data_IF_990731979734
#
_entry.id   IF_990731979734
#
_cell.length_a   1.000
_cell.length_b   1.000
_cell.length_c   1.000
_cell.angle_alpha   90.00
_cell.angle_beta   90.00
_cell.angle_gamma   90.00
#
_symmetry.space_group_name_H-M   'P 1'
#
loop_
_entity.id
_entity.type
_entity.pdbx_description
1 polymer ?
#
# COMPACT_ATOMS: atom_id res chain seq x y z
N UNK A 1 24.30 51.39 -14.35
CA UNK A 1 25.67 52.48 -14.46
C UNK A 1 26.92 51.83 -13.78
N UNK A 2 27.63 50.70 -14.33
CA UNK A 2 28.44 50.19 -13.76
C UNK A 2 29.79 50.74 -14.09
N UNK A 3 30.03 51.85 -12.93
CA UNK A 3 31.26 52.47 -13.06
C UNK A 3 32.39 51.81 -13.03
N UNK A 4 33.48 51.27 -14.29
CA UNK A 4 34.85 50.65 -14.34
C UNK A 4 35.67 51.88 -13.58
N UNK A 5 36.29 51.08 -12.75
CA UNK A 5 37.46 52.03 -11.36
C UNK A 5 38.78 52.07 -12.00
N UNK A 6 39.55 52.94 -13.00
CA UNK A 6 41.30 53.19 -12.54
C UNK A 6 42.09 53.68 -11.84
N UNK A 7 42.53 53.07 -10.88
CA UNK A 7 43.18 53.21 -9.64
C UNK A 7 44.44 53.79 -10.12
N UNK A 8 45.28 54.93 -9.40
CA UNK A 8 46.60 55.10 -9.54
C UNK A 8 46.58 55.17 -10.78
N UNK A 9 45.73 56.27 -11.86
CA UNK A 9 46.26 56.17 -13.37
C UNK A 9 46.85 58.13 -13.65
N UNK A 10 47.60 58.57 -14.29
CA UNK A 10 48.07 59.80 -14.27
C UNK A 10 46.89 60.04 -15.20
N UNK A 11 46.27 61.09 -14.36
CA UNK A 11 44.92 61.65 -15.34
C UNK A 11 45.17 62.35 -16.65
N UNK A 12 43.70 62.08 -17.45
CA UNK A 12 44.11 62.59 -18.98
C UNK A 12 44.47 64.32 -19.15
N UNK A 13 45.69 65.00 -19.64
CA UNK A 13 45.40 65.92 -20.41
C UNK A 13 43.96 66.67 -20.43
N UNK A 14 44.05 68.20 -20.34
CA UNK A 14 42.80 68.80 -20.90
C UNK A 14 41.76 68.82 -20.06
N UNK A 15 41.77 68.40 -18.48
CA UNK A 15 40.41 68.05 -17.94
C UNK A 15 39.57 69.03 -17.76
N UNK A 16 38.17 69.71 -17.99
CA UNK A 16 37.41 70.47 -17.85
C UNK A 16 37.07 70.57 -16.05
N UNK A 17 37.47 71.42 -15.45
CA UNK A 17 37.47 72.00 -14.04
C UNK A 17 36.60 72.56 -13.91
N UNK A 18 35.40 71.20 -13.14
CA UNK A 18 33.85 71.95 -12.30
C UNK A 18 34.14 72.17 -11.25
N UNK A 19 34.19 73.85 -10.71
CA UNK A 19 34.36 74.72 -9.40
C UNK A 19 32.90 73.90 -8.54
N UNK A 20 31.39 73.83 -9.11
CA UNK A 20 30.75 73.64 -8.53
C UNK A 20 30.18 72.31 -8.36
N UNK A 21 30.71 71.66 -8.25
CA UNK A 21 30.95 69.85 -7.93
C UNK A 21 32.23 70.12 -6.72
N UNK A 22 31.32 70.10 -5.64
CA UNK A 22 32.35 70.29 -4.08
C UNK A 22 32.13 68.61 -3.41
N UNK A 23 31.65 67.69 -4.03
CA UNK A 23 32.01 66.43 -4.03
C UNK A 23 32.08 65.16 -5.09
N UNK A 24 32.66 64.27 -5.26
CA UNK A 24 32.46 63.29 -5.85
C UNK A 24 31.37 62.79 -6.51
N UNK A 25 30.00 62.52 -5.96
CA UNK A 25 28.48 62.27 -6.42
C UNK A 25 28.18 63.74 -7.26
N UNK A 26 28.49 64.95 -6.73
CA UNK A 26 28.04 65.89 -7.75
C UNK A 26 29.29 66.12 -8.88
N UNK A 27 30.24 65.49 -8.97
CA UNK A 27 31.17 65.47 -10.18
C UNK A 27 30.71 64.38 -10.88
N UNK A 28 30.15 63.41 -10.57
CA UNK A 28 29.58 62.27 -11.27
C UNK A 28 28.04 62.82 -12.04
N UNK A 29 27.43 63.42 -11.06
CA UNK A 29 25.95 63.84 -11.57
C UNK A 29 26.20 65.53 -12.69
N UNK A 30 27.25 65.47 -13.12
CA UNK A 30 28.04 66.73 -14.01
C UNK A 30 28.00 65.87 -15.02
N UNK A 31 29.43 65.12 -14.74
CA UNK A 31 29.09 64.10 -16.33
C UNK A 31 28.20 63.37 -16.46
N UNK A 32 27.20 62.98 -15.79
CA UNK A 32 26.15 61.81 -16.44
C UNK A 32 24.85 62.80 -17.04
N UNK A 33 24.68 64.16 -16.61
CA UNK A 33 24.30 65.33 -17.07
C UNK A 33 24.26 65.55 -18.37
N UNK A 34 25.88 65.80 -19.11
CA UNK A 34 26.21 65.91 -20.38
C UNK A 34 26.28 64.63 -20.93
N UNK A 35 25.74 64.36 -22.07
CA UNK A 35 25.82 62.98 -23.00
C UNK A 35 27.08 62.69 -23.86
N UNK A 36 27.80 64.24 -24.04
CA UNK A 36 29.38 63.84 -24.30
C UNK A 36 30.27 63.71 -23.47
N UNK A 37 29.85 62.90 -22.16
CA UNK A 37 30.93 63.09 -20.97
C UNK A 37 31.84 61.68 -21.25
N UNK A 38 33.00 61.14 -21.31
CA UNK A 38 33.60 60.18 -21.20
C UNK A 38 33.91 59.30 -20.20
N UNK A 39 34.26 60.88 -19.29
CA UNK A 39 35.09 60.34 -17.46
C UNK A 39 34.48 61.26 -16.78
N UNK A 40 35.15 60.95 -15.56
CA UNK A 40 35.50 61.99 -14.66
C UNK A 40 36.33 61.47 -13.46
N UNK A 41 37.19 62.80 -13.08
CA UNK A 41 37.97 61.99 -11.76
C UNK A 41 37.43 63.76 -10.46
N UNK A 42 37.78 63.13 -9.11
CA UNK A 42 37.56 63.76 -7.92
C UNK A 42 38.62 63.56 -7.16
N UNK A 43 39.07 64.81 -6.43
CA UNK A 43 40.47 64.13 -5.49
C UNK A 43 40.76 66.01 -5.01
N UNK A 44 42.19 66.02 -4.76
CA UNK A 44 42.46 67.15 -4.28
C UNK A 44 42.61 67.99 -5.53
N UNK A 45 42.41 68.16 -6.70
CA UNK A 45 42.62 69.36 -6.94
C UNK A 45 40.99 69.69 -7.77
N UNK A 46 39.96 69.25 -7.58
CA UNK A 46 38.94 69.35 -7.32
C UNK A 46 37.93 68.50 -8.40
N UNK A 47 36.81 68.36 -9.22
CA UNK A 47 35.93 67.72 -9.63
C UNK A 47 36.95 68.17 -11.39
N UNK A 48 37.64 66.93 -12.29
CA UNK A 48 37.73 66.83 -13.42
C UNK A 48 36.81 66.32 -14.33
N UNK A 49 36.64 66.59 -15.63
CA UNK A 49 35.33 65.80 -16.73
C UNK A 49 35.99 66.09 -17.69
N UNK A 50 35.72 65.17 -18.68
CA UNK A 50 36.64 65.32 -20.04
C UNK A 50 35.31 64.38 -20.94
N UNK A 51 34.92 65.14 -21.92
CA UNK A 51 34.35 64.80 -23.25
C UNK A 51 34.93 64.26 -24.31
N UNK A 52 34.45 63.21 -24.93
CA UNK A 52 35.25 62.57 -26.21
C UNK A 52 36.58 61.61 -25.79
N UNK A 53 37.44 61.37 -26.68
CA UNK A 53 38.45 60.17 -26.33
C UNK A 53 38.97 60.90 -25.60
N UNK A 54 39.73 60.00 -24.59
CA UNK A 54 41.20 60.13 -23.45
C UNK A 54 42.59 59.63 -24.11
N UNK A 55 42.99 60.82 -24.29
CA UNK A 55 44.62 60.65 -24.68
C UNK A 55 45.39 60.18 -23.52
N UNK A 56 46.40 59.95 -23.51
CA UNK A 56 47.35 59.55 -22.60
C UNK A 56 47.38 58.65 -21.24
N UNK A 57 46.02 58.23 -21.30
CA UNK A 57 46.23 57.34 -20.30
C UNK A 57 46.91 56.01 -19.99
N UNK A 58 47.47 56.35 -18.81
CA UNK A 58 48.52 55.76 -18.45
C UNK A 58 48.45 55.06 -17.50
N UNK A 59 47.91 53.47 -17.28
CA UNK A 59 48.00 52.99 -16.05
C UNK A 59 49.33 52.96 -15.44
N UNK A 60 49.84 52.78 -14.06
CA UNK A 60 51.11 52.94 -13.11
C UNK A 60 51.10 51.68 -12.65
N UNK A 61 51.30 50.43 -12.55
CA UNK A 61 51.27 49.72 -11.68
C UNK A 61 50.67 49.47 -10.10
N UNK A 62 49.59 49.16 -9.70
CA UNK A 62 49.61 48.90 -8.02
C UNK A 62 50.16 48.56 -7.16
N UNK A 63 51.91 48.77 -6.99
CA UNK A 63 52.66 48.34 -6.44
C UNK A 63 52.72 49.36 -5.33
N UNK A 64 52.63 48.92 -3.92
CA UNK A 64 52.97 50.06 -3.12
C UNK A 64 54.46 50.62 -2.75
N UNK A 65 54.19 51.65 -2.58
CA UNK A 65 55.39 53.02 -2.57
C UNK A 65 55.72 54.27 -3.31
N UNK A 66 54.79 55.18 -2.43
CA UNK A 66 54.83 56.35 -2.89
C UNK A 66 55.20 57.13 -4.15
N UNK A 67 54.04 57.17 -4.74
CA UNK A 67 53.65 58.23 -5.79
C UNK A 67 52.60 59.24 -5.45
N UNK A 68 52.80 60.30 -4.71
CA UNK A 68 51.72 61.32 -4.15
C UNK A 68 50.61 61.79 -6.26
N UNK A 69 51.09 61.64 -7.23
CA UNK A 69 50.58 61.95 -8.06
C UNK A 69 49.12 61.21 -8.96
N UNK A 70 48.92 60.20 -8.81
CA UNK A 70 47.99 59.20 -9.15
C UNK A 70 46.68 59.66 -8.78
N UNK A 71 45.88 59.62 -9.91
CA UNK A 71 43.94 60.12 -9.63
C UNK A 71 43.49 58.62 -9.72
N UNK A 72 42.39 58.53 -9.46
CA UNK A 72 41.20 57.75 -9.88
C UNK A 72 40.55 58.59 -10.73
N UNK A 73 39.95 57.59 -12.02
CA UNK A 73 39.07 57.74 -13.15
C UNK A 73 38.40 56.99 -13.35
N UNK A 74 37.12 57.53 -13.54
CA UNK A 74 35.48 56.57 -13.51
C UNK A 74 35.09 56.90 -14.89
N UNK A 75 35.16 55.77 -15.75
CA UNK A 75 34.27 55.85 -17.40
C UNK A 75 33.10 55.47 -17.15
N UNK A 76 32.49 56.34 -18.17
CA UNK A 76 31.03 56.00 -18.48
C UNK A 76 31.03 55.05 -19.40
N UNK A 77 30.50 53.80 -19.30
CA UNK A 77 30.20 52.82 -19.82
C UNK A 77 28.82 52.61 -20.28
N UNK A 78 28.65 52.59 -21.30
CA UNK A 78 27.22 51.99 -22.48
C UNK A 78 26.56 50.83 -21.61
N UNK A 79 25.30 51.03 -21.34
CA UNK A 79 24.63 50.00 -20.87
C UNK A 79 24.13 49.15 -21.80
N UNK A 80 25.02 47.90 -22.11
CA UNK A 80 24.79 46.51 -22.89
C UNK A 80 24.77 45.67 -21.94
N UNK A 81 24.15 44.66 -21.20
CA UNK A 81 24.38 43.52 -20.69
C UNK A 81 24.75 43.28 -19.11
N UNK A 82 23.74 43.27 -18.41
CA UNK A 82 23.75 42.59 -17.01
C UNK A 82 22.02 41.43 -17.61
N UNK A 83 22.15 40.51 -17.57
CA UNK A 83 21.13 39.81 -17.47
C UNK A 83 21.57 39.23 -15.93
N UNK A 84 20.98 39.83 -14.67
CA UNK A 84 20.48 39.09 -13.55
C UNK A 84 19.49 38.09 -13.90
N UNK A 85 20.26 37.16 -13.37
CA UNK A 85 19.67 35.64 -13.20
C UNK A 85 18.34 35.81 -12.51
N UNK A 86 17.42 36.66 -12.88
CA UNK A 86 16.28 36.79 -12.13
C UNK A 86 15.47 35.44 -12.11
N UNK A 87 15.99 33.72 -11.63
CA UNK A 87 15.22 32.68 -11.36
C UNK A 87 14.05 33.01 -11.09
N UNK A 88 13.72 32.56 -11.90
CA UNK A 88 11.65 32.22 -12.20
C UNK A 88 11.23 31.42 -10.30
N UNK A 89 11.50 32.06 -9.40
CA UNK A 89 11.08 31.69 -8.36
C UNK A 89 9.73 31.20 -8.16
N UNK A 90 8.35 31.79 -8.83
CA UNK A 90 7.21 31.13 -9.49
C UNK A 90 7.37 30.24 -10.30
N UNK A 91 7.96 29.99 -10.89
CA UNK A 91 8.10 28.81 -11.82
C UNK A 91 8.51 27.72 -11.13
N UNK A 92 9.24 27.79 -10.00
CA UNK A 92 10.17 26.50 -8.68
C UNK A 92 8.97 26.40 -8.09
N UNK A 93 8.15 27.24 -7.50
CA UNK A 93 7.02 26.77 -6.58
C UNK A 93 6.05 25.67 -7.15
N UNK A 94 5.56 26.94 -8.31
CA UNK A 94 4.51 25.74 -9.16
C UNK A 94 5.15 24.67 -9.24
N UNK A 95 6.01 24.42 -9.76
CA UNK A 95 6.67 22.64 -9.68
C UNK A 95 7.08 21.97 -8.17
N UNK A 96 7.27 22.95 -7.44
CA UNK A 96 7.24 21.83 -5.95
C UNK A 96 6.20 21.52 -5.56
N UNK A 97 4.89 22.53 -5.70
CA UNK A 97 3.40 22.07 -5.37
C UNK A 97 2.70 21.16 -6.41
N UNK A 98 3.36 21.43 -6.82
CA UNK A 98 2.27 20.22 -8.31
C UNK A 98 3.10 18.54 -7.78
N UNK A 99 4.38 18.46 -7.79
CA UNK A 99 5.25 17.41 -7.18
C UNK A 99 4.76 16.59 -5.64
N UNK A 100 4.66 17.65 -4.86
CA UNK A 100 3.83 17.49 -3.75
C UNK A 100 2.74 17.22 -3.71
N UNK A 101 1.64 17.42 -4.44
CA UNK A 101 0.55 16.88 -4.47
C UNK A 101 -0.01 15.60 -5.52
N UNK A 102 1.37 15.37 -6.50
CA UNK A 102 1.01 14.10 -6.83
C UNK A 102 1.30 12.50 -6.03
N UNK A 103 3.29 13.63 -5.62
CA UNK A 103 3.51 12.71 -4.18
C UNK A 103 2.53 11.91 -3.15
N UNK A 104 1.49 12.92 -2.60
CA UNK A 104 0.40 12.72 -1.37
C UNK A 104 -0.27 11.32 -2.28
N UNK A 105 -0.60 11.99 -3.29
CA UNK A 105 -2.28 11.22 -4.16
C UNK A 105 -1.18 9.96 -4.94
N UNK A 106 -0.43 9.44 -5.11
CA UNK A 106 0.32 8.50 -5.15
C UNK A 106 0.50 7.11 -3.47
N UNK A 107 1.11 8.32 -2.64
CA UNK A 107 1.08 7.82 -1.24
C UNK A 107 -0.66 6.94 -0.55
N UNK A 108 -1.28 8.06 -1.26
CA UNK A 108 -2.93 7.64 -0.51
C UNK A 108 -3.43 6.69 -1.71
N UNK A 109 -2.93 6.32 -2.66
CA UNK A 109 -3.59 4.91 -3.47
C UNK A 109 -3.02 3.76 -3.06
N UNK A 110 -1.51 4.13 -2.66
CA UNK A 110 -0.84 2.83 -2.60
C UNK A 110 -1.33 2.58 -0.86
N UNK A 111 -1.14 3.84 -0.05
CA UNK A 111 -2.51 3.56 1.13
C UNK A 111 -3.85 2.87 0.96
N UNK A 112 -3.97 3.13 -0.04
CA UNK A 112 -5.63 2.88 -0.31
C UNK A 112 -5.55 1.28 -0.89
N UNK A 113 -4.50 1.20 -1.64
CA UNK A 113 -4.36 -0.43 -2.09
C UNK A 113 -3.87 -0.86 -1.15
N UNK A 114 -3.11 -0.84 -0.50
CA UNK A 114 -2.80 -1.53 0.61
C UNK A 114 -4.28 -2.11 1.95
N UNK A 115 -4.85 -0.82 2.02
CA UNK A 115 -5.95 -0.74 2.86
C UNK A 115 -6.67 -1.70 2.54
N UNK A 116 -7.22 -1.80 0.97
CA UNK A 116 -7.94 -2.62 0.12
C UNK A 116 -7.63 -4.39 0.39
N UNK A 117 -6.26 -4.20 -0.03
CA UNK A 117 -5.27 -5.69 0.54
C UNK A 117 -5.12 -6.16 1.78
N UNK A 118 -5.56 -5.50 2.84
CA UNK A 118 -5.97 -5.38 4.10
C UNK A 118 -6.78 -6.02 4.45
N UNK A 119 -8.11 -4.99 3.90
CA UNK A 119 -9.33 -5.39 4.46
C UNK A 119 -9.86 -6.57 3.43
N UNK A 120 -9.31 -6.85 3.10
CA UNK A 120 -9.36 -8.38 1.98
C UNK A 120 -8.81 -9.58 3.18
N UNK A 121 -8.18 -9.07 3.68
CA UNK A 121 -7.11 -9.64 4.98
C UNK A 121 -8.00 -9.76 6.19
N UNK A 122 -8.72 -8.89 6.25
CA UNK A 122 -9.87 -8.67 7.65
C UNK A 122 -11.04 -9.23 7.38
N UNK A 123 -11.46 -9.87 6.55
CA UNK A 123 -12.50 -10.58 6.53
C UNK A 123 -12.07 -12.13 6.96
N UNK A 124 -11.07 -12.20 7.51
CA UNK A 124 -10.79 -13.78 8.43
C UNK A 124 -10.19 -13.68 9.66
N UNK A 125 -10.78 -11.91 9.62
CA UNK A 125 -10.45 -11.65 11.52
C UNK A 125 -11.87 -11.76 12.07
N UNK A 126 -11.09 -12.77 13.46
CA UNK A 126 -12.24 -12.71 14.02
C UNK A 126 -12.51 -11.69 14.46
N UNK A 127 -13.54 -10.77 14.56
CA UNK A 127 -14.69 -10.71 15.42
C UNK A 127 -14.50 -12.05 16.82
N UNK A 128 -14.26 -11.65 17.93
CA UNK A 128 -14.62 -12.72 18.67
C UNK A 128 -16.02 -13.01 18.76
N UNK A 129 -16.70 -14.24 17.57
CA UNK A 129 -17.95 -14.72 17.65
C UNK A 129 -17.41 -15.47 19.03
N UNK A 130 -17.55 -15.20 20.19
CA UNK A 130 -18.43 -15.81 21.19
C UNK A 130 -20.09 -15.16 20.95
N UNK A 131 -20.04 -14.63 20.05
CA UNK A 131 -21.24 -14.34 19.71
C UNK A 131 -22.35 -15.38 19.70
N UNK A 132 -23.14 -16.00 20.44
CA UNK A 132 -24.31 -16.90 20.50
C UNK A 132 -24.47 -18.03 19.59
N UNK A 133 -23.99 -18.33 18.59
CA UNK A 133 -24.41 -19.30 17.71
C UNK A 133 -23.07 -20.33 18.06
N UNK A 134 -21.99 -20.82 18.75
CA UNK A 134 -21.44 -21.42 19.34
C UNK A 134 -20.19 -22.31 18.22
N UNK A 135 -19.78 -21.03 17.69
CA UNK A 135 -18.54 -21.70 16.21
C UNK A 135 -17.52 -21.06 16.81
N UNK A 136 -15.90 -21.96 16.50
CA UNK A 136 -14.96 -21.54 16.84
C UNK A 136 -14.08 -20.90 15.97
N UNK A 137 -13.39 -20.25 15.65
CA UNK A 137 -12.20 -20.00 15.28
C UNK A 137 -10.98 -20.42 15.29
N UNK A 138 -10.45 -20.96 15.13
CA UNK A 138 -9.31 -21.88 14.92
C UNK A 138 -8.02 -20.79 14.59
N UNK A 139 -6.63 -20.93 15.43
CA UNK A 139 -5.44 -21.12 14.93
C UNK A 139 -5.45 -21.64 13.86
N UNK A 140 -4.28 -21.46 12.83
CA UNK A 140 -3.86 -22.45 12.41
C UNK A 140 -2.24 -23.76 13.10
N UNK A 141 -2.13 -23.16 13.77
CA UNK A 141 -1.22 -23.88 14.92
C UNK A 141 -1.83 -24.65 15.76
N UNK A 142 -2.94 -24.17 16.21
CA UNK A 142 -4.03 -25.28 17.15
C UNK A 142 -4.13 -26.28 16.27
N UNK A 143 -5.12 -26.59 15.45
CA UNK A 143 -5.47 -27.42 14.29
C UNK A 143 -3.93 -28.35 14.00
N UNK A 144 -2.99 -27.58 12.96
CA UNK A 144 -1.79 -28.42 13.31
C UNK A 144 -1.65 -29.36 14.43
N UNK A 145 -1.08 -28.87 15.59
CA UNK A 145 -1.02 -29.16 16.60
C UNK A 145 -2.43 -30.66 17.09
N UNK A 146 -3.36 -30.43 16.84
CA UNK A 146 -4.76 -31.03 17.28
C UNK A 146 -4.41 -32.29 16.04
N UNK A 147 -4.00 -32.39 15.37
CA UNK A 147 -4.17 -33.28 13.91
C UNK A 147 -2.67 -33.85 14.04
N UNK A 148 -1.97 -33.35 14.90
CA UNK A 148 -0.37 -34.35 14.99
C UNK A 148 0.25 -33.92 13.44
N UNK A 149 0.54 -32.83 13.26
CA UNK A 149 0.77 -32.09 11.87
C UNK A 149 -0.02 -32.95 10.20
N UNK A 150 -0.99 -33.28 10.85
CA UNK A 150 -2.11 -33.49 9.62
C UNK A 150 -1.67 -35.00 9.28
N UNK A 151 -1.39 -35.74 10.53
CA UNK A 151 -0.76 -37.29 9.97
C UNK A 151 -1.83 -38.61 9.67
N UNK A 152 -2.90 -38.36 10.50
CA UNK A 152 -4.10 -39.60 10.18
C UNK A 152 -4.99 -38.98 9.17
N UNK A 153 -4.86 -39.31 7.88
CA UNK A 153 -5.95 -39.25 7.07
C UNK A 153 -7.29 -39.82 6.71
N UNK A 154 -8.47 -38.83 7.11
CA UNK A 154 -10.04 -39.80 6.93
C UNK A 154 -10.14 -40.33 5.65
N UNK A 155 -9.75 -39.18 5.07
CA UNK A 155 -10.62 -39.12 3.34
C UNK A 155 -9.58 -38.12 2.57
N UNK A 156 -10.06 -38.33 1.47
CA UNK A 156 -9.07 -37.19 0.00
C UNK A 156 -10.20 -37.13 -1.25
N UNK A 157 -10.34 -35.71 -1.58
CA UNK A 157 -11.53 -35.72 -2.81
C UNK A 157 -10.88 -34.23 -3.14
N UNK A 158 -11.65 -34.11 -4.33
CA UNK A 158 -11.47 -33.05 -5.39
C UNK A 158 -11.63 -31.74 -4.44
N UNK A 159 -11.79 -32.05 -3.37
CA UNK A 159 -12.05 -30.28 -2.44
C UNK A 159 -11.13 -30.57 -1.39
N UNK A 160 -9.75 -31.37 -1.34
CA UNK A 160 -8.75 -31.25 -0.07
C UNK A 160 -8.93 -32.69 0.80
N UNK A 161 -8.26 -32.44 1.24
CA UNK A 161 -8.45 -33.65 2.44
C UNK A 161 -8.46 -33.66 3.84
N UNK A 162 -9.16 -34.87 4.14
CA UNK A 162 -9.68 -34.95 5.72
C UNK A 162 -8.93 -35.79 6.46
N UNK A 163 -8.22 -34.65 7.64
CA UNK A 163 -7.40 -35.55 8.77
C UNK A 163 -8.41 -35.20 10.23
N UNK A 164 -7.88 -36.69 11.29
CA UNK A 164 -8.09 -36.90 12.30
C UNK A 164 -7.62 -35.63 13.36
N UNK A 165 -8.04 -35.12 14.17
CA UNK A 165 -7.49 -34.61 15.44
C UNK A 165 -8.30 -34.81 16.96
N UNK A 166 -7.58 -34.32 17.46
CA UNK A 166 -8.13 -33.81 19.00
C UNK A 166 -7.69 -32.82 19.90
N UNK A 167 -9.02 -32.33 19.84
CA UNK A 167 -8.69 -30.63 20.96
C UNK A 167 -8.44 -31.00 22.17
N UNK A 168 -7.94 -29.31 22.78
CA UNK A 168 -7.55 -30.21 24.60
C UNK A 168 -8.17 -30.51 25.23
N UNK A 169 -9.60 -30.31 24.76
CA UNK A 169 -10.82 -31.00 25.81
C UNK A 169 -10.96 -32.39 25.58
N UNK A 170 -9.99 -33.07 24.57
CA UNK A 170 -10.01 -34.78 23.80
C UNK A 170 -11.24 -34.58 22.88
N UNK A 171 -12.21 -33.53 22.93
CA UNK A 171 -12.99 -33.69 21.44
C UNK A 171 -12.45 -34.02 20.72
N UNK A 172 -12.85 -35.05 19.82
CA UNK A 172 -12.28 -35.70 18.47
C UNK A 172 -12.77 -35.11 17.32
N UNK A 173 -12.43 -34.60 16.37
CA UNK A 173 -12.71 -34.04 15.53
C UNK A 173 -12.73 -34.24 14.12
N UNK A 174 -12.96 -33.65 13.16
CA UNK A 174 -12.33 -34.09 11.39
C UNK A 174 -12.03 -32.20 10.75
N UNK A 175 -10.83 -32.56 10.32
CA UNK A 175 -9.91 -31.35 10.04
C UNK A 175 -10.08 -31.61 8.49
N UNK A 176 -11.02 -31.17 7.60
CA UNK A 176 -10.90 -30.75 6.27
C UNK A 176 -10.01 -29.83 5.85
N UNK A 177 -9.11 -30.07 4.80
CA UNK A 177 -7.81 -29.01 4.93
C UNK A 177 -8.45 -28.60 3.00
N UNK A 178 -9.09 -27.49 2.58
CA UNK A 178 -9.42 -27.65 1.50
C UNK A 178 -8.24 -26.98 0.32
N UNK A 179 -8.33 -27.60 -0.97
CA UNK A 179 -7.41 -27.46 -1.83
C UNK A 179 -7.63 -26.65 -2.98
N UNK A 180 -6.61 -26.49 -3.56
CA UNK A 180 -6.58 -25.21 -5.41
C UNK A 180 -7.54 -23.48 -4.40
N UNK A 181 -6.93 -22.78 -5.29
CA UNK A 181 -6.75 -21.41 -4.28
C UNK A 181 -8.15 -21.01 -4.96
N UNK A 182 -8.79 -21.06 -6.06
CA UNK A 182 -10.45 -20.76 -6.24
C UNK A 182 -11.44 -21.49 -5.89
N UNK A 183 -11.14 -22.38 -5.92
CA UNK A 183 -12.07 -23.50 -5.62
C UNK A 183 -12.71 -23.73 -4.13
N UNK A 184 -11.20 -23.61 -3.47
CA UNK A 184 -11.46 -23.93 -1.94
C UNK A 184 -11.77 -22.47 -1.40
N UNK A 185 -11.63 -21.76 -2.16
CA UNK A 185 -12.30 -20.00 -1.85
C UNK A 185 -13.94 -19.88 -1.28
N UNK A 186 -14.41 -20.75 -2.59
CA UNK A 186 -15.54 -20.38 -3.03
C UNK A 186 -16.15 -21.39 -1.99
N UNK A 187 -15.84 -22.55 -1.35
CA UNK A 187 -16.51 -24.08 -0.68
C UNK A 187 -16.01 -23.18 0.69
N UNK A 188 -15.13 -22.42 1.15
CA UNK A 188 -14.94 -22.25 2.55
C UNK A 188 -15.89 -20.94 2.65
N UNK A 189 -15.76 -19.80 1.66
CA UNK A 189 -16.95 -19.10 1.84
C UNK A 189 -18.56 -19.77 2.24
N UNK A 190 -18.86 -20.72 1.14
CA UNK A 190 -20.15 -20.83 0.89
C UNK A 190 -20.35 -21.83 2.30
N UNK A 191 -19.70 -23.03 2.92
CA UNK A 191 -19.73 -23.44 4.06
C UNK A 191 -19.39 -22.27 5.17
N UNK A 192 -18.68 -21.58 5.51
CA UNK A 192 -18.43 -20.42 6.58
C UNK A 192 -20.07 -19.45 6.30
N UNK A 193 -20.74 -19.26 5.48
CA UNK A 193 -21.82 -18.24 5.62
C UNK A 193 -22.91 -19.20 5.70
N UNK A 194 -22.90 -20.16 5.60
CA UNK A 194 -23.62 -21.67 6.08
C UNK A 194 -23.35 -21.86 7.91
N UNK A 195 -22.12 -22.11 8.47
CA UNK A 195 -22.31 -22.05 9.57
C UNK A 195 -23.13 -20.89 10.81
N UNK A 196 -23.44 -22.25 11.54
CA UNK A 196 -24.25 -21.19 12.29
C UNK A 196 -25.50 -21.22 12.54
N UNK A 197 -26.42 -21.18 11.11
CA UNK A 197 -27.98 -21.31 10.74
C UNK A 197 -28.52 -22.92 10.82
N UNK A 198 -27.53 -23.65 10.58
CA UNK A 198 -28.02 -24.75 9.66
C UNK A 198 -27.52 -25.98 10.96
N UNK A 199 -28.51 -26.29 11.84
CA UNK A 199 -28.49 -27.25 13.01
C UNK A 199 -29.09 -28.56 13.06
N UNK A 200 -28.70 -29.52 12.53
CA UNK A 200 -29.95 -30.71 12.55
C UNK A 200 -29.60 -32.01 12.93
N UNK A 201 -30.40 -32.88 13.23
CA UNK A 201 -29.69 -34.21 13.78
C UNK A 201 -29.20 -35.19 12.85
N UNK A 202 -29.60 -35.10 11.51
CA UNK A 202 -29.08 -35.46 10.05
C UNK A 202 -27.83 -34.91 9.61
N UNK A 203 -27.49 -33.78 9.99
CA UNK A 203 -26.54 -32.94 8.92
C UNK A 203 -25.06 -32.92 10.20
N UNK A 204 -24.13 -32.41 9.34
CA UNK A 204 -22.73 -32.91 9.87
C UNK A 204 -22.81 -31.08 10.53
N UNK A 205 -22.39 -31.62 12.24
CA UNK A 205 -22.25 -30.08 12.35
C UNK A 205 -20.57 -29.98 12.27
N UNK A 206 -20.81 -28.51 11.40
CA UNK A 206 -19.71 -27.43 12.06
C UNK A 206 -19.02 -26.90 12.69
N UNK A 207 -18.02 -27.21 13.52
CA UNK A 207 -17.14 -26.87 14.65
C UNK A 207 -16.99 -25.59 14.60
N UNK A 208 -16.13 -25.20 13.14
CA UNK A 208 -15.28 -24.04 13.61
C UNK A 208 -14.61 -24.07 12.03
N UNK A 209 -13.52 -23.28 12.12
CA UNK A 209 -12.75 -22.63 10.95
C UNK A 209 -11.54 -22.14 10.93
N UNK A 210 -10.57 -22.43 10.47
CA UNK A 210 -9.26 -22.09 10.57
C UNK A 210 -8.96 -21.16 8.88
N UNK A 211 -8.48 -19.44 9.49
CA UNK A 211 -8.60 -18.89 8.05
C UNK A 211 -6.97 -18.26 8.20
N UNK A 212 -6.18 -18.94 7.48
CA UNK A 212 -4.70 -17.77 7.59
C UNK A 212 -4.51 -17.91 5.64
N UNK A 213 -3.68 -16.87 5.14
CA UNK A 213 -3.31 -16.58 3.72
C UNK A 213 -3.30 -17.51 2.92
N UNK A 214 -2.73 -18.76 3.32
CA UNK A 214 -2.43 -19.68 2.41
C UNK A 214 -2.99 -21.03 3.14
N UNK A 215 -3.77 -21.27 4.03
CA UNK A 215 -4.27 -22.46 4.36
C UNK A 215 -5.91 -22.02 5.14
N UNK A 216 -7.10 -22.51 4.29
CA UNK A 216 -8.28 -22.46 4.67
C UNK A 216 -8.35 -24.05 5.35
N UNK A 217 -9.15 -24.06 6.35
CA UNK A 217 -9.69 -25.17 7.11
C UNK A 217 -10.92 -25.75 7.88
N UNK A 218 -11.54 -26.51 7.48
CA UNK A 218 -13.31 -26.30 8.35
C UNK A 218 -13.07 -27.69 8.99
N UNK A 219 -13.47 -27.56 10.22
CA UNK A 219 -13.34 -28.44 11.56
C UNK A 219 -14.66 -28.66 11.54
N UNK A 220 -15.21 -30.12 11.78
CA UNK A 220 -16.08 -31.05 11.65
C UNK A 220 -16.66 -31.44 13.24
N UNK A 221 -17.88 -31.93 13.49
CA UNK A 221 -17.49 -33.28 14.66
C UNK A 221 -16.91 -34.61 13.66
N UNK A 222 -16.14 -35.79 14.14
CA UNK A 222 -15.96 -36.82 14.19
C UNK A 222 -16.43 -37.56 13.78
N UNK A 223 -17.07 -38.65 12.90
CA UNK A 223 -17.90 -39.44 12.48
C UNK A 223 -17.19 -41.15 12.17
N UNK A 224 -17.08 -42.09 13.56
CA UNK A 224 -15.89 -42.72 13.93
C UNK A 224 -16.49 -44.29 12.45
N UNK A 225 -17.86 -44.72 12.21
CA UNK A 225 -18.34 -45.17 11.25
C UNK A 225 -17.83 -44.80 10.11
N UNK A 226 -17.30 -43.71 9.42
CA UNK A 226 -16.87 -43.24 8.22
C UNK A 226 -18.01 -42.82 7.57
N UNK A 227 -18.04 -42.97 6.22
CA UNK A 227 -19.10 -42.70 5.05
C UNK A 227 -19.49 -44.21 4.83
N UNK A 228 -20.95 -43.78 4.25
CA UNK A 228 -21.98 -45.21 3.53
C UNK A 228 -21.50 -45.66 3.00
N UNK A 229 -20.62 -45.28 1.49
CA UNK A 229 -19.87 -46.08 0.62
C UNK A 229 -19.37 -47.50 1.23
N UNK A 230 -18.62 -47.17 2.29
CA UNK A 230 -17.93 -48.04 3.06
C UNK A 230 -18.74 -49.30 3.09
N UNK A 231 -19.74 -48.85 3.78
CA UNK A 231 -20.99 -49.75 3.84
C UNK A 231 -21.49 -50.61 3.04
N UNK A 232 -22.14 -49.81 2.02
CA UNK A 232 -22.98 -50.22 1.08
C UNK A 232 -21.72 -51.03 -0.13
N UNK A 233 -20.45 -50.94 -0.01
CA UNK A 233 -19.36 -51.64 -1.08
C UNK A 233 -18.15 -52.06 -0.49
N UNK A 234 -18.85 -53.04 0.93
CA UNK A 234 -17.79 -53.67 1.14
C UNK A 234 -17.01 -54.43 0.70
N UNK A 235 -14.94 -54.14 0.65
CA UNK A 235 -14.47 -55.15 0.14
C UNK A 235 -14.28 -56.05 1.12
N UNK A 236 -14.23 -56.30 2.30
CA UNK A 236 -14.22 -56.79 3.77
C UNK A 236 -15.29 -57.18 4.91
N UNK A 237 -16.11 -55.94 4.74
CA UNK A 237 -16.88 -55.47 6.05
C UNK A 237 -18.51 -56.51 6.15
N UNK A 238 -18.50 -56.10 7.58
CA UNK A 238 -20.03 -56.36 7.83
C UNK A 238 -20.95 -55.66 7.30
N UNK A 239 -21.97 -56.48 6.17
CA UNK A 239 -23.19 -55.55 6.08
C UNK A 239 -23.96 -55.09 6.51
N UNK A 240 -24.56 -54.13 6.45
CA UNK A 240 -25.30 -53.54 7.52
C UNK A 240 -27.04 -54.31 7.15
N UNK A 241 -27.55 -54.91 8.38
CA UNK A 241 -28.78 -55.14 8.42
C UNK A 241 -29.80 -54.18 8.11
N UNK A 242 -31.31 -54.93 7.90
CA UNK A 242 -31.84 -54.04 7.19
C UNK A 242 -32.54 -52.76 7.99
N UNK A 243 -32.79 -52.96 9.38
CA UNK A 243 -33.29 -52.32 10.28
C UNK A 243 -32.22 -51.22 10.67
N UNK A 244 -30.92 -51.10 10.37
CA UNK A 244 -30.07 -50.47 10.37
C UNK A 244 -30.25 -49.22 8.94
N UNK A 245 -30.20 -49.72 7.70
CA UNK A 245 -30.34 -49.54 6.82
C UNK A 245 -31.53 -48.53 6.33
N UNK A 246 -33.15 -48.91 6.92
CA UNK A 246 -34.28 -48.02 6.75
C UNK A 246 -34.15 -46.79 8.00
N UNK A 247 -33.48 -46.67 8.54
CA UNK A 247 -32.88 -46.03 9.71
C UNK A 247 -32.14 -44.48 8.99
N UNK A 248 -31.01 -45.51 8.34
CA UNK A 248 -30.18 -44.77 7.39
C UNK A 248 -31.01 -43.72 6.53
N UNK A 249 -31.73 -44.70 5.65
CA UNK A 249 -32.10 -44.01 4.52
C UNK A 249 -33.72 -42.73 5.07
N UNK A 250 -34.34 -43.17 6.22
CA UNK A 250 -35.30 -42.12 6.86
C UNK A 250 -34.28 -40.83 7.30
N UNK A 251 -32.95 -41.11 8.05
CA UNK A 251 -32.43 -39.61 8.77
C UNK A 251 -31.88 -38.96 7.72
N UNK A 252 -31.25 -39.40 6.18
CA UNK A 252 -31.24 -38.72 5.26
C UNK A 252 -32.26 -37.93 4.73
N UNK A 253 -33.34 -38.78 4.95
CA UNK A 253 -34.91 -38.18 4.18
C UNK A 253 -35.16 -36.78 4.99
N UNK A 254 -34.73 -37.05 6.77
CA UNK A 254 -35.32 -36.46 7.49
C UNK A 254 -34.23 -34.71 7.21
N UNK A 255 -32.90 -35.15 7.21
CA UNK A 255 -32.14 -34.17 6.65
C UNK A 255 -32.20 -33.54 5.43
N UNK A 256 -32.31 -34.25 4.79
CA UNK A 256 -32.72 -33.06 3.32
C UNK A 256 -33.90 -32.19 2.93
N UNK A 257 -35.13 -32.99 3.92
CA UNK A 257 -36.63 -32.06 4.18
C UNK A 257 -35.96 -30.87 4.39
N UNK A 258 -35.51 -30.96 5.36
CA UNK A 258 -34.58 -29.89 6.61
C UNK A 258 -33.90 -28.93 6.09
N UNK A 259 -33.06 -29.04 4.80
CA UNK A 259 -32.46 -28.24 3.88
C UNK A 259 -33.27 -27.53 3.10
N UNK A 260 -34.43 -28.14 2.45
CA UNK A 260 -34.91 -27.68 1.42
C UNK A 260 -36.61 -26.57 2.11
N UNK A 261 -36.89 -27.43 3.26
CA UNK A 261 -38.07 -26.65 3.75
C UNK A 261 -37.76 -26.03 5.24
N UNK A 262 -36.99 -26.10 5.48
CA UNK A 262 -36.99 -25.73 7.24
C UNK A 262 -36.05 -24.95 7.48
N UNK A 263 -34.63 -24.50 6.81
CA UNK A 263 -34.07 -23.49 6.64
C UNK A 263 -34.98 -22.06 6.17
N UNK A 264 -34.14 -21.19 6.78
CA UNK A 264 -34.66 -19.62 5.69
C UNK A 264 -34.91 -19.46 4.44
N UNK A 265 -33.88 -19.76 4.18
CA UNK A 265 -33.43 -20.01 2.63
C UNK A 265 -33.72 -21.22 1.84
N UNK A 266 -34.05 -21.61 1.27
CA UNK A 266 -33.77 -23.40 0.60
C UNK A 266 -32.80 -23.70 0.17
N UNK A 267 -31.78 -25.06 0.27
CA UNK A 267 -30.32 -24.88 0.41
C UNK A 267 -30.81 -26.41 -0.79
N UNK A 268 -30.22 -26.30 -1.52
CA UNK A 268 -29.79 -27.75 -2.38
C UNK A 268 -28.78 -28.44 -2.56
N UNK A 269 -28.37 -29.69 -2.13
CA UNK A 269 -27.11 -30.09 -1.87
C UNK A 269 -26.59 -29.95 -3.05
N UNK A 270 -27.16 -30.53 -4.33
CA UNK A 270 -26.62 -31.07 -5.51
C UNK A 270 -25.46 -32.25 -5.45
N UNK A 271 -25.43 -32.96 -4.45
CA UNK A 271 -24.13 -34.10 -4.10
C UNK A 271 -24.45 -34.73 -3.58
N UNK A 272 -25.37 -35.42 -2.86
CA UNK A 272 -26.08 -36.36 -2.40
C UNK A 272 -25.87 -37.66 -3.29
N UNK A 273 -24.69 -37.97 -2.39
CA UNK A 273 -24.38 -39.72 -2.50
C UNK A 273 -23.67 -40.44 -1.19
N UNK A 274 -23.14 -41.60 -1.49
CA UNK A 274 -22.93 -42.59 -0.53
C UNK A 274 -21.98 -42.14 0.42
N UNK A 275 -21.03 -41.80 -0.08
CA UNK A 275 -19.25 -40.54 0.05
C UNK A 275 -20.16 -39.53 1.20
N UNK A 276 -20.92 -38.95 0.96
CA UNK A 276 -21.21 -37.34 1.39
C UNK A 276 -22.34 -37.82 2.65
N UNK A 277 -22.65 -38.96 2.94
CA UNK A 277 -23.34 -39.69 4.15
C UNK A 277 -22.55 -40.36 4.92
N UNK A 278 -22.17 -39.07 6.21
CA UNK A 278 -21.14 -40.05 7.27
C UNK A 278 -22.28 -40.82 8.63
N UNK A 279 -21.71 -42.13 9.00
CA UNK A 279 -22.04 -42.31 10.49
C UNK A 279 -21.56 -42.60 11.13
N UNK A 280 -22.58 -41.61 12.32
CA UNK A 280 -21.90 -41.77 13.78
C UNK A 280 -22.11 -42.85 14.58
N UNK A 281 -21.44 -43.00 15.86
CA UNK A 281 -21.12 -44.19 16.24
C UNK A 281 -22.06 -45.42 16.85
N UNK A 282 -23.57 -44.22 16.86
CA UNK A 282 -24.62 -45.55 16.42
C UNK A 282 -25.06 -45.38 15.44
N UNK A 283 -24.33 -45.42 13.98
CA UNK A 283 -24.67 -45.53 12.45
C UNK A 283 -26.31 -44.29 12.20
N UNK A 284 -26.17 -42.93 13.33
CA UNK A 284 -26.86 -42.55 13.09
C UNK A 284 -26.63 -41.24 11.83
N UNK A 285 -27.26 -41.05 10.63
CA UNK A 285 -26.24 -40.71 9.31
C UNK A 285 -26.58 -38.90 9.89
N UNK A 286 -25.38 -38.91 8.85
CA UNK A 286 -25.58 -37.49 8.56
C UNK A 286 -24.67 -36.73 7.55
N UNK A 287 -25.50 -35.85 7.11
CA UNK A 287 -25.49 -35.70 5.49
C UNK A 287 -24.30 -34.33 5.41
N UNK A 288 -23.39 -34.54 4.70
CA UNK A 288 -22.15 -33.62 4.84
C UNK A 288 -21.74 -32.95 2.95
N UNK A 289 -21.05 -31.90 3.32
CA UNK A 289 -20.71 -31.14 1.46
C UNK A 289 -21.77 -30.85 1.05
N UNK A 290 -22.63 -30.45 2.03
CA UNK A 290 -23.79 -29.23 1.87
C UNK A 290 -23.61 -27.65 1.64
N UNK A 291 -24.84 -27.09 0.59
CA UNK A 291 -24.03 -25.82 0.34
C UNK A 291 -23.44 -25.09 -0.81
N UNK A 292 -23.57 -26.17 -2.29
CA UNK A 292 -22.88 -25.65 -3.36
C UNK A 292 -23.46 -24.43 -3.96
N UNK A 293 -24.80 -24.25 -4.14
CA UNK A 293 -25.45 -23.22 -4.18
C UNK A 293 -26.71 -22.77 -2.89
N UNK A 294 -27.00 -21.53 -2.70
CA UNK A 294 -28.30 -20.99 -1.82
C UNK A 294 -28.73 -19.81 -3.17
N UNK A 295 -30.86 -20.38 -3.15
CA UNK A 295 -30.85 -19.45 -3.91
C UNK A 295 -31.59 -18.38 -3.02
#
# INVERSE_FOLDING_TARGET
>A
LTNSILCRVRLPQNGYSIEAATNADKCALVCLSNCSCTAYSYGNGGCLVWHGELFDVKQQQCDGITDTNGGTLYIRLASREEQSQKKNTRGLIIAIALGLSFAALFMLAIALVIWWNKRKRYNCTSNNVEGESGIVAFRYFDLQHATKNFSEKLGEGGFGSVFKGFLHDSRTIAVKKLAGAHQGEKQFRAEVSSIGLIQHINLIKVIGFCCNNDSKLLVYEHMPNRSLDVHLFPTDTKILNWDTRYQIDIGVARGLSYLHDSCRDCIIHCDVKPQNILLSESFTPKIADFGRQSF
#
